data_IF_847910386798
#
_entry.id   IF_847910386798
#
_cell.length_a   1.000
_cell.length_b   1.000
_cell.length_c   1.000
_cell.angle_alpha   90.00
_cell.angle_beta   90.00
_cell.angle_gamma   90.00
#
_symmetry.space_group_name_H-M   'P 1'
#
loop_
_entity.id
_entity.type
_entity.pdbx_description
1 polymer ?
#
# COMPACT_ATOMS: atom_id res chain seq x y z
N UNK A 1 31.48 12.76 -26.73
CA UNK A 1 30.64 11.54 -27.23
C UNK A 1 29.92 12.05 -25.70
N UNK A 2 29.18 12.83 -25.77
CA UNK A 2 28.04 13.58 -24.42
C UNK A 2 27.15 12.66 -23.99
N UNK A 3 27.01 12.38 -22.59
CA UNK A 3 26.30 11.98 -21.83
C UNK A 3 24.83 12.12 -21.99
N UNK A 4 23.76 11.38 -22.87
CA UNK A 4 22.41 11.65 -23.07
C UNK A 4 21.99 11.53 -21.22
N UNK A 5 21.53 12.20 -20.79
CA UNK A 5 20.94 12.19 -19.14
C UNK A 5 19.19 11.42 -19.60
N UNK A 6 19.53 10.35 -19.36
CA UNK A 6 17.76 9.52 -19.08
C UNK A 6 17.25 9.93 -18.00
N UNK A 7 16.59 11.32 -17.99
CA UNK A 7 15.74 12.04 -17.50
C UNK A 7 14.88 11.15 -17.19
N UNK A 8 15.05 9.94 -15.90
CA UNK A 8 13.77 9.43 -15.33
C UNK A 8 12.64 10.01 -15.72
N UNK A 9 11.61 10.64 -16.31
CA UNK A 9 10.34 11.31 -16.02
C UNK A 9 9.51 10.53 -15.13
N UNK A 10 9.60 10.98 -13.82
CA UNK A 10 9.04 10.73 -12.25
C UNK A 10 7.61 10.21 -13.06
N UNK A 11 7.57 9.41 -13.29
CA UNK A 11 6.32 8.41 -13.50
C UNK A 11 5.37 8.96 -12.70
N UNK A 12 3.88 8.62 -13.65
CA UNK A 12 2.92 8.91 -12.57
C UNK A 12 2.93 8.29 -11.03
N UNK A 13 3.10 6.80 -11.71
CA UNK A 13 3.60 5.83 -10.43
C UNK A 13 4.67 6.64 -8.99
N UNK A 14 5.45 7.12 -9.41
CA UNK A 14 6.14 7.23 -8.48
C UNK A 14 6.66 8.46 -8.18
N UNK A 15 5.66 9.43 -8.45
CA UNK A 15 4.40 10.65 -7.59
C UNK A 15 3.38 10.49 -6.81
N UNK A 16 2.58 9.71 -7.33
CA UNK A 16 1.42 8.63 -6.69
C UNK A 16 2.51 8.19 -5.40
N UNK A 17 3.53 7.41 -5.76
CA UNK A 17 4.00 6.80 -4.54
C UNK A 17 4.79 7.44 -3.38
N UNK A 18 5.17 8.91 -4.28
CA UNK A 18 5.82 9.93 -2.99
C UNK A 18 4.96 10.30 -2.15
N UNK A 19 3.83 10.90 -2.80
CA UNK A 19 2.03 11.19 -2.24
C UNK A 19 1.84 10.24 -1.24
N UNK A 20 1.69 9.46 -1.46
CA UNK A 20 1.39 8.23 -0.60
C UNK A 20 2.34 7.81 0.62
N UNK A 21 3.40 8.10 0.23
CA UNK A 21 4.64 8.13 1.36
C UNK A 21 4.66 9.57 2.07
N UNK A 22 4.11 9.99 1.89
CA UNK A 22 3.98 11.96 2.69
C UNK A 22 3.43 11.46 3.79
N UNK A 23 4.24 11.85 4.84
CA UNK A 23 3.82 11.75 6.34
C UNK A 23 2.35 12.67 6.53
N UNK A 24 2.36 13.91 5.43
CA UNK A 24 0.76 14.46 5.48
C UNK A 24 -0.45 13.03 5.20
N UNK A 25 -0.19 12.27 4.34
CA UNK A 25 -0.93 11.37 3.95
C UNK A 25 -1.21 10.20 4.68
N UNK A 26 -0.15 9.66 5.62
CA UNK A 26 0.63 8.65 6.28
C UNK A 26 -1.13 8.71 7.03
N UNK A 27 -1.83 9.19 7.77
CA UNK A 27 -3.04 9.01 8.53
C UNK A 27 -4.10 7.92 7.35
N UNK A 28 -4.25 8.68 6.26
CA UNK A 28 -5.06 7.91 5.44
C UNK A 28 -4.35 6.70 5.01
N UNK A 29 -3.31 6.68 4.31
CA UNK A 29 -2.69 5.32 3.64
C UNK A 29 -2.49 4.13 4.78
N UNK A 30 -2.53 4.48 6.10
CA UNK A 30 -2.36 3.62 7.30
C UNK A 30 -3.54 3.45 7.97
N UNK A 31 -4.68 4.09 8.05
CA UNK A 31 -6.15 3.75 7.87
C UNK A 31 -6.51 3.07 6.54
N UNK A 32 -6.42 2.97 5.25
CA UNK A 32 -6.79 1.75 4.12
C UNK A 32 -6.25 1.17 4.19
N UNK A 33 -4.34 0.37 4.72
CA UNK A 33 -3.94 -0.49 4.83
C UNK A 33 -4.48 -1.43 6.08
N UNK A 34 -4.74 -0.52 6.86
CA UNK A 34 -5.36 -1.76 8.31
C UNK A 34 -6.81 -2.19 7.54
N UNK A 35 -7.63 -1.22 6.98
CA UNK A 35 -8.80 -1.58 6.64
C UNK A 35 -8.56 -2.95 6.17
N UNK A 36 -8.13 -2.97 4.97
CA UNK A 36 -7.70 -4.04 3.38
C UNK A 36 -7.30 -5.34 4.22
N UNK A 37 -6.04 -5.16 4.85
CA UNK A 37 -6.00 -6.12 5.99
C UNK A 37 -6.60 -6.23 6.87
N UNK A 38 -7.60 -6.01 7.65
CA UNK A 38 -9.24 -6.10 8.50
C UNK A 38 -10.00 -7.47 7.07
N UNK A 39 -10.12 -7.04 6.12
CA UNK A 39 -11.27 -7.43 4.99
C UNK A 39 -10.65 -8.85 4.91
N UNK A 40 -9.38 -8.62 4.53
CA UNK A 40 -8.73 -9.84 3.69
C UNK A 40 -8.12 -10.72 4.99
N UNK A 41 -7.89 -10.49 5.96
CA UNK A 41 -8.48 -11.36 7.56
C UNK A 41 -9.14 -12.26 7.50
N UNK A 42 -10.41 -10.95 7.65
CA UNK A 42 -12.08 -11.70 7.51
C UNK A 42 -12.31 -12.80 6.20
N UNK A 43 -11.76 -12.47 4.98
CA UNK A 43 -12.01 -13.32 3.91
C UNK A 43 -11.30 -14.15 3.80
N UNK A 44 -10.36 -14.22 4.94
CA UNK A 44 -9.12 -15.61 4.44
C UNK A 44 -9.66 -17.17 5.21
N UNK A 45 -9.56 -17.95 5.30
CA UNK A 45 -9.50 -19.04 5.92
C UNK A 45 -8.55 -18.90 7.43
N UNK A 46 -7.95 -18.16 7.84
CA UNK A 46 -8.05 -17.33 9.09
C UNK A 46 -8.67 -16.98 9.98
N UNK A 47 -9.96 -16.85 9.16
CA UNK A 47 -11.47 -16.38 10.19
C UNK A 47 -11.55 -18.01 11.03
N UNK A 48 -11.31 -19.27 10.29
CA UNK A 48 -11.31 -20.37 11.20
C UNK A 48 -10.66 -20.66 12.08
N UNK A 49 -9.61 -19.93 12.07
CA UNK A 49 -8.64 -19.98 13.58
C UNK A 49 -9.55 -19.08 14.39
N UNK A 50 -10.11 -18.30 14.35
CA UNK A 50 -11.25 -17.31 15.36
C UNK A 50 -12.73 -18.53 15.81
N UNK A 51 -13.40 -18.87 14.96
CA UNK A 51 -13.89 -20.14 15.25
C UNK A 51 -13.44 -21.44 15.97
N UNK A 52 -14.56 -21.55 17.60
CA UNK A 52 -14.17 -22.54 18.05
C UNK A 52 -14.03 -23.62 17.57
N UNK A 53 -13.21 -25.03 17.16
CA UNK A 53 -13.78 -26.30 17.09
C UNK A 53 -15.07 -26.77 17.80
N UNK A 54 -15.31 -27.55 16.79
CA UNK A 54 -17.09 -27.97 17.74
C UNK A 54 -16.27 -29.61 17.80
#
# INVERSE_FOLDING_TARGET
MAPKHITAQKGFFSTALSEARNPENATIVRSIAIFTVGVAFLHSSLGEILLPPM
#
